data_IF_624131229321
#
_entry.id   IF_624131229321
#
_cell.length_a   1.000
_cell.length_b   1.000
_cell.length_c   1.000
_cell.angle_alpha   90.00
_cell.angle_beta   90.00
_cell.angle_gamma   90.00
#
_symmetry.space_group_name_H-M   'P 1'
#
loop_
_entity.id
_entity.type
_entity.pdbx_description
1 polymer ?
#
# COMPACT_ATOMS: atom_id res chain seq x y z
N UNK A 1 -6.58 2.87 22.76
CA UNK A 1 -5.97 3.79 21.90
C UNK A 1 -5.69 2.98 20.93
N UNK A 2 -5.22 1.51 20.49
CA UNK A 2 -5.15 1.25 19.13
C UNK A 2 -6.46 0.81 18.72
N UNK A 3 -7.48 0.58 19.28
CA UNK A 3 -9.28 0.46 19.42
C UNK A 3 -9.49 1.84 18.31
N UNK A 4 -9.16 2.99 18.60
CA UNK A 4 -8.95 4.66 18.27
C UNK A 4 -8.70 4.62 17.19
N UNK A 5 -7.51 3.94 16.71
CA UNK A 5 -6.94 4.18 15.80
C UNK A 5 -7.17 3.12 14.40
N UNK A 6 -7.58 2.24 15.04
CA UNK A 6 -8.32 0.83 13.63
C UNK A 6 -7.03 0.27 13.46
N UNK A 7 -5.97 0.12 14.47
CA UNK A 7 -4.81 -0.27 13.57
C UNK A 7 -4.48 -1.55 13.96
N UNK A 8 -3.98 -2.71 13.57
CA UNK A 8 -3.97 -4.42 13.38
C UNK A 8 -3.01 -4.49 13.03
N UNK A 9 -2.75 -5.78 13.17
CA UNK A 9 -0.91 -6.49 12.63
C UNK A 9 0.28 -5.93 13.67
N UNK A 10 0.19 -5.61 14.65
CA UNK A 10 0.94 -4.42 15.36
C UNK A 10 1.04 -4.65 17.09
N UNK A 11 1.99 -4.59 17.47
CA UNK A 11 2.17 -4.67 18.94
C UNK A 11 2.89 -3.48 19.40
N UNK A 12 2.49 -2.77 20.47
CA UNK A 12 2.83 -1.78 21.43
C UNK A 12 3.90 -1.84 22.50
N UNK A 13 5.22 -1.61 22.61
CA UNK A 13 5.84 -2.19 23.70
C UNK A 13 6.85 -0.41 24.56
N UNK A 14 6.02 -0.47 26.01
CA UNK A 14 6.65 0.33 26.73
C UNK A 14 7.25 0.10 27.45
N UNK A 15 8.65 0.53 27.63
CA UNK A 15 9.85 0.27 28.81
C UNK A 15 10.22 1.56 29.77
N UNK A 16 10.69 0.94 30.83
CA UNK A 16 10.56 2.16 31.87
C UNK A 16 11.70 1.92 32.77
N UNK A 17 12.46 2.63 32.95
CA UNK A 17 13.66 2.81 33.64
C UNK A 17 13.05 3.04 35.11
N UNK A 18 13.70 2.61 36.18
CA UNK A 18 12.86 2.99 37.54
C UNK A 18 14.34 3.88 38.06
N UNK A 19 13.58 5.31 38.25
CA UNK A 19 14.65 6.49 38.88
C UNK A 19 14.65 6.82 39.69
N UNK A 20 14.25 6.54 41.01
CA UNK A 20 13.97 6.49 42.35
C UNK A 20 12.59 7.52 42.78
N UNK A 21 11.95 8.14 41.61
CA UNK A 21 10.98 8.77 41.96
C UNK A 21 9.98 7.90 41.43
N UNK A 22 9.03 7.74 42.75
CA UNK A 22 7.04 7.68 42.67
C UNK A 22 6.09 8.24 42.27
N UNK A 23 5.60 7.77 41.57
CA UNK A 23 4.51 8.82 40.09
C UNK A 23 3.16 8.33 40.72
N UNK A 24 2.89 7.66 41.44
CA UNK A 24 2.07 6.45 41.93
C UNK A 24 1.28 6.37 40.61
N UNK A 25 -0.27 5.48 40.89
CA UNK A 25 -0.47 4.58 39.84
C UNK A 25 -1.26 5.48 38.96
N UNK A 26 -2.00 6.93 39.21
CA UNK A 26 -2.47 7.75 38.00
C UNK A 26 -1.51 8.13 37.37
N UNK A 27 -0.29 8.55 38.17
CA UNK A 27 0.99 9.08 37.30
C UNK A 27 1.64 7.83 36.26
N UNK A 28 1.60 7.10 36.63
CA UNK A 28 2.11 5.66 35.84
C UNK A 28 1.31 5.22 34.75
N UNK A 29 0.34 5.53 34.97
CA UNK A 29 -0.93 4.96 34.09
C UNK A 29 -1.19 6.06 32.62
N UNK A 30 -0.86 7.56 33.03
CA UNK A 30 -0.42 8.35 32.27
C UNK A 30 0.52 8.28 31.79
N UNK A 31 2.12 8.03 32.04
CA UNK A 31 3.29 8.05 31.55
C UNK A 31 2.96 6.99 30.76
N UNK A 32 2.45 5.64 30.81
CA UNK A 32 2.13 4.68 29.48
C UNK A 32 1.54 4.83 28.64
N UNK A 33 0.71 5.46 28.20
CA UNK A 33 -0.95 5.86 27.71
C UNK A 33 0.31 7.15 26.78
N UNK A 34 0.77 7.80 27.34
CA UNK A 34 1.75 9.25 26.73
C UNK A 34 2.36 8.31 25.83
N UNK A 35 3.13 7.82 26.48
CA UNK A 35 4.88 6.98 25.53
C UNK A 35 3.74 6.03 24.38
N UNK A 36 2.92 5.25 24.72
CA UNK A 36 2.40 4.56 23.96
C UNK A 36 1.49 5.08 22.36
N UNK A 37 1.20 6.78 22.95
CA UNK A 37 0.44 7.29 21.75
C UNK A 37 1.50 8.05 20.76
N UNK A 38 2.65 8.30 21.69
CA UNK A 38 3.90 8.65 20.65
C UNK A 38 4.31 8.06 19.78
N UNK A 39 4.25 6.95 20.20
CA UNK A 39 4.88 6.07 19.38
C UNK A 39 4.00 5.55 18.14
N UNK A 40 2.74 5.64 18.68
CA UNK A 40 1.94 5.45 17.38
C UNK A 40 1.87 6.54 15.90
N UNK A 41 2.07 7.96 17.04
CA UNK A 41 2.52 8.56 16.11
C UNK A 41 3.46 9.36 15.27
N UNK A 42 4.71 8.89 15.77
CA UNK A 42 5.74 8.74 14.69
C UNK A 42 6.27 7.46 13.69
N UNK A 43 4.97 6.35 14.16
CA UNK A 43 5.38 4.88 13.56
C UNK A 43 5.22 5.14 11.71
N UNK A 44 5.19 4.49 10.80
CA UNK A 44 5.25 4.33 10.07
C UNK A 44 3.78 3.20 9.78
N UNK A 45 2.66 4.03 9.24
CA UNK A 45 1.50 3.31 8.79
C UNK A 45 1.12 2.92 7.41
N UNK A 46 0.45 1.80 7.34
CA UNK A 46 0.14 1.30 6.11
C UNK A 46 -0.95 1.04 6.09
N UNK A 47 -2.28 0.95 5.32
CA UNK A 47 -3.49 0.49 4.97
C UNK A 47 -2.82 -1.19 3.97
N UNK A 48 -3.85 -2.13 4.84
CA UNK A 48 -4.18 -3.83 4.07
C UNK A 48 -4.78 -2.88 2.87
N UNK A 49 -4.67 -3.26 1.42
CA UNK A 49 -5.92 -3.19 0.41
C UNK A 49 -5.77 -4.56 -0.70
N UNK A 50 -6.94 -4.72 -0.87
CA UNK A 50 -7.20 -5.40 -1.84
C UNK A 50 -7.05 -5.07 -3.31
N UNK A 51 -5.71 -5.55 -4.14
CA UNK A 51 -5.49 -5.66 -5.10
C UNK A 51 -5.49 -6.59 -6.03
N UNK A 52 -5.62 -6.56 -7.11
CA UNK A 52 -5.55 -7.54 -8.29
C UNK A 52 -4.54 -7.19 -9.37
N UNK A 53 -3.91 -8.40 -9.59
CA UNK A 53 -2.39 -8.48 -10.29
C UNK A 53 -3.13 -8.45 -11.81
N UNK A 54 -2.58 -7.99 -12.53
CA UNK A 54 -3.00 -7.83 -14.67
C UNK A 54 -1.56 -8.08 -14.94
N UNK A 55 -1.44 -9.12 -16.10
CA UNK A 55 -0.14 -9.32 -16.62
C UNK A 55 -0.69 -8.72 -18.02
N UNK A 56 0.26 -7.91 -18.40
CA UNK A 56 0.12 -6.67 -19.82
C UNK A 56 1.39 -6.90 -20.80
N UNK A 57 1.15 -7.04 -21.79
CA UNK A 57 2.14 -6.75 -22.79
C UNK A 57 2.54 -6.11 -23.71
N UNK A 58 3.18 -5.17 -23.70
CA UNK A 58 3.32 -3.94 -24.10
C UNK A 58 4.62 -3.16 -25.59
N UNK A 59 4.24 -2.62 -26.60
CA UNK A 59 5.22 -2.73 -27.05
C UNK A 59 6.51 -1.27 -26.37
N UNK A 60 7.74 -1.05 -26.99
CA UNK A 60 8.07 -0.03 -26.19
C UNK A 60 7.56 1.29 -26.20
N UNK A 61 7.49 1.77 -27.17
CA UNK A 61 6.67 2.77 -27.30
C UNK A 61 5.29 3.29 -26.43
N UNK A 62 4.56 2.56 -26.07
CA UNK A 62 3.62 2.25 -24.45
C UNK A 62 3.94 2.28 -23.53
N UNK A 63 5.13 1.49 -23.40
CA UNK A 63 5.43 1.12 -22.00
C UNK A 63 5.37 2.55 -21.31
N UNK A 64 5.72 3.98 -21.76
CA UNK A 64 6.17 4.66 -21.01
C UNK A 64 4.44 5.38 -20.52
N UNK A 65 3.76 5.43 -21.73
CA UNK A 65 2.53 6.01 -21.29
C UNK A 65 1.56 5.01 -20.28
N UNK A 66 1.79 3.77 -20.48
CA UNK A 66 1.45 2.66 -19.35
C UNK A 66 1.90 2.52 -18.15
N UNK A 67 3.07 2.98 -18.04
CA UNK A 67 3.25 3.45 -16.42
C UNK A 67 3.13 5.05 -16.32
N UNK A 68 2.92 5.92 -17.06
CA UNK A 68 2.24 6.63 -15.95
C UNK A 68 0.66 6.86 -15.76
N UNK A 69 0.21 5.88 -17.19
CA UNK A 69 -1.51 5.90 -16.31
C UNK A 69 -1.75 4.87 -15.41
N UNK A 70 -0.77 3.74 -14.87
CA UNK A 70 -0.38 3.26 -13.88
C UNK A 70 -0.72 3.51 -12.81
N UNK A 71 0.59 4.66 -12.66
CA UNK A 71 0.94 5.56 -11.76
C UNK A 71 -0.43 5.92 -11.11
N UNK A 72 -1.22 6.99 -12.18
CA UNK A 72 -2.36 8.22 -11.86
C UNK A 72 -3.72 7.17 -11.26
N UNK A 73 -3.42 5.64 -11.60
CA UNK A 73 -4.63 5.04 -11.08
C UNK A 73 -3.89 3.94 -9.75
N UNK A 74 -2.70 4.59 -8.72
CA UNK A 74 -2.17 3.57 -7.78
C UNK A 74 -1.93 2.77 -8.23
N UNK A 75 -1.60 2.31 -9.38
CA UNK A 75 -1.19 0.63 -9.57
C UNK A 75 0.21 0.55 -9.24
N UNK A 76 0.88 -0.28 -9.00
CA UNK A 76 2.41 -0.76 -9.38
C UNK A 76 2.38 -1.81 -9.76
N UNK A 77 4.06 -1.75 -10.87
CA UNK A 77 4.28 -2.52 -11.64
C UNK A 77 5.52 -3.52 -11.28
N UNK A 78 5.21 -4.32 -11.65
CA UNK A 78 6.02 -5.84 -10.93
C UNK A 78 6.21 -6.23 -12.01
N UNK A 79 7.68 -7.19 -11.88
CA UNK A 79 7.70 -8.58 -12.49
C UNK A 79 7.78 -8.10 -14.45
N UNK A 80 9.14 -6.82 -14.52
CA UNK A 80 8.82 -6.11 -15.82
C UNK A 80 9.91 -7.38 -16.67
N UNK A 81 9.60 -7.90 -17.47
CA UNK A 81 10.56 -8.65 -18.47
C UNK A 81 10.56 -7.95 -19.70
N UNK A 82 11.63 -7.55 -20.61
CA UNK A 82 12.14 -7.10 -21.69
C UNK A 82 12.31 -8.20 -22.37
N UNK A 83 12.21 -7.98 -23.53
CA UNK A 83 12.47 -8.73 -24.86
C UNK A 83 12.09 -8.38 -25.99
N UNK A 84 11.21 -8.56 -27.20
CA UNK A 84 10.96 -8.12 -28.57
C UNK A 84 9.74 -7.09 -28.01
N UNK A 85 9.44 -7.61 -26.84
CA UNK A 85 7.98 -7.08 -26.10
C UNK A 85 8.50 -6.55 -24.90
N UNK A 86 7.83 -5.51 -23.76
CA UNK A 86 7.60 -5.38 -22.26
C UNK A 86 6.63 -5.94 -21.95
N UNK A 87 7.22 -7.13 -21.19
CA UNK A 87 5.76 -7.60 -20.13
C UNK A 87 6.33 -7.93 -18.88
N UNK A 88 4.73 -7.04 -18.28
CA UNK A 88 4.92 -6.51 -16.47
C UNK A 88 4.03 -7.32 -15.99
N UNK A 89 3.45 -7.06 -14.58
CA UNK A 89 2.13 -7.44 -14.00
C UNK A 89 1.72 -5.94 -13.31
N UNK A 90 0.77 -5.57 -14.13
CA UNK A 90 0.43 -4.39 -12.78
C UNK A 90 -0.52 -5.04 -11.52
N UNK A 91 0.00 -4.15 -10.45
CA UNK A 91 -0.98 -4.23 -9.18
C UNK A 91 -1.90 -3.04 -9.00
N UNK A 92 -3.46 -3.69 -9.29
CA UNK A 92 -3.96 -2.59 -9.11
C UNK A 92 -5.24 -2.79 -8.51
N UNK A 93 -5.48 -1.18 -7.24
CA UNK A 93 -6.54 -1.48 -6.19
C UNK A 93 -8.11 -1.72 -6.82
N UNK A 94 -8.27 -2.93 -6.48
CA UNK A 94 -10.43 -2.95 -7.02
C UNK A 94 -10.87 -2.14 -6.70
N UNK A 95 -10.67 -0.79 -6.04
CA UNK A 95 -11.04 0.16 -5.91
C UNK A 95 -11.45 0.87 -7.07
N UNK A 96 -9.76 1.18 -8.28
CA UNK A 96 -9.59 1.84 -9.06
C UNK A 96 -9.43 0.41 -10.19
N UNK A 97 -10.27 -0.94 -9.80
CA UNK A 97 -9.84 -1.59 -10.88
C UNK A 97 -10.34 -1.06 -12.52
N UNK A 98 -11.90 -0.53 -11.57
CA UNK A 98 -12.76 -0.15 -13.78
C UNK A 98 -11.82 1.44 -14.77
N UNK A 99 -11.60 2.14 -13.59
CA UNK A 99 -10.95 3.08 -13.89
C UNK A 99 -9.79 2.50 -14.86
N UNK A 100 -8.88 2.01 -14.33
CA UNK A 100 -7.63 1.47 -14.92
C UNK A 100 -8.14 0.92 -16.31
N UNK A 101 -8.71 0.10 -16.26
CA UNK A 101 -8.88 -0.77 -17.40
C UNK A 101 -9.94 -0.03 -18.34
N UNK A 102 -10.73 0.54 -18.57
CA UNK A 102 -11.29 1.99 -19.09
C UNK A 102 -10.45 2.96 -19.09
N UNK A 103 -9.36 3.12 -18.67
CA UNK A 103 -8.24 4.42 -19.14
C UNK A 103 -7.21 3.76 -20.05
N UNK A 104 -6.70 2.07 -19.98
CA UNK A 104 -6.04 1.53 -21.08
C UNK A 104 -6.87 1.72 -22.15
N UNK A 105 -8.07 1.08 -22.02
CA UNK A 105 -8.61 1.05 -23.26
C UNK A 105 -9.00 2.16 -24.08
N UNK A 106 -9.48 3.05 -23.73
CA UNK A 106 -9.19 4.61 -24.50
C UNK A 106 -8.02 5.16 -25.15
N UNK A 107 -6.63 4.97 -23.87
CA UNK A 107 -5.48 5.06 -24.04
C UNK A 107 -4.93 4.18 -25.58
N UNK A 108 -5.26 3.05 -25.27
CA UNK A 108 -4.39 2.62 -26.71
C UNK A 108 -5.67 2.24 -27.51
N UNK A 109 -6.77 1.92 -27.74
CA UNK A 109 -7.68 1.86 -28.45
C UNK A 109 -7.98 0.66 -28.40
N UNK A 110 -8.13 0.02 -27.32
CA UNK A 110 -8.24 -1.48 -27.14
C UNK A 110 -7.16 -2.32 -28.04
N UNK A 111 -5.90 -2.14 -28.21
CA UNK A 111 -4.87 -2.85 -28.40
C UNK A 111 -4.15 -3.11 -27.37
N UNK A 112 -4.26 -2.89 -26.08
CA UNK A 112 -3.23 -3.78 -24.98
C UNK A 112 -4.56 -3.98 -24.42
N UNK A 113 -4.70 -5.49 -23.89
CA UNK A 113 -5.51 -6.08 -22.82
C UNK A 113 -5.25 -6.89 -21.43
N UNK A 114 -5.09 -6.09 -20.62
CA UNK A 114 -4.65 -7.04 -19.62
C UNK A 114 -5.07 -7.87 -18.96
N UNK A 115 -4.13 -9.00 -18.53
CA UNK A 115 -5.41 -10.16 -18.14
C UNK A 115 -5.33 -10.37 -16.71
N UNK A 116 -6.62 -10.43 -16.29
CA UNK A 116 -6.89 -10.52 -14.69
C UNK A 116 -5.85 -11.87 -14.13
N UNK A 117 -5.43 -11.26 -13.15
CA UNK A 117 -4.88 -12.38 -12.43
C UNK A 117 -5.67 -12.97 -10.84
N UNK A 118 -4.66 -13.21 -9.86
CA UNK A 118 -5.60 -12.94 -8.41
C UNK A 118 -5.63 -12.12 -8.09
N UNK A 119 -6.36 -12.43 -6.64
CA UNK A 119 -6.61 -11.02 -5.63
C UNK A 119 -5.53 -11.23 -4.99
N UNK A 120 -4.13 -9.98 -4.61
CA UNK A 120 -3.66 -10.09 -3.57
C UNK A 120 -3.91 -9.09 -2.47
N UNK A 121 -3.40 -8.94 -1.27
CA UNK A 121 -3.51 -7.79 -0.29
C UNK A 121 -1.47 -7.54 -0.03
N UNK A 122 -2.10 -6.53 -0.37
CA UNK A 122 -0.52 -5.12 -0.04
C UNK A 122 -0.74 -4.28 0.82
N UNK A 123 0.02 -3.66 1.39
CA UNK A 123 0.56 -3.27 2.44
C UNK A 123 0.72 -2.01 1.55
N UNK A 124 -0.10 -0.54 1.86
CA UNK A 124 -0.01 1.08 0.97
C UNK A 124 0.51 1.62 1.89
N UNK A 125 1.71 2.86 1.85
CA UNK A 125 1.78 3.35 2.87
C UNK A 125 0.52 4.61 3.00
N UNK A 126 0.10 5.37 4.13
CA UNK A 126 -0.98 6.34 4.22
C UNK A 126 0.15 7.14 4.24
#
# INVERSE_FOLDING_TARGET
MLFRSDLMNCAVTVTRYFGGILLGSGGLIRAYSSAASLGVKVARLASIETCRRYTTALQYPQFDVFRQLASDCGAALENERYSDRVVLDAVVPVEREREFLRRVRETFSATVTPESGELISRPVAI
#
